data_IF_502838708774
#
_entry.id   IF_502838708774
#
_cell.length_a   1.000
_cell.length_b   1.000
_cell.length_c   1.000
_cell.angle_alpha   90.00
_cell.angle_beta   90.00
_cell.angle_gamma   90.00
#
_symmetry.space_group_name_H-M   'P 1'
#
loop_
_entity.id
_entity.type
_entity.pdbx_description
1 polymer ?
#
# COMPACT_ATOMS: atom_id res chain seq x y z
N UNK A 1 -3.97 34.43 -35.27
CA UNK A 1 -3.27 34.11 -33.79
C UNK A 1 -3.78 34.46 -32.92
N UNK A 2 -4.11 33.65 -31.87
CA UNK A 2 -4.63 34.29 -30.30
C UNK A 2 -4.46 32.86 -29.61
N UNK A 3 -3.35 32.42 -29.06
CA UNK A 3 -3.07 31.35 -28.18
C UNK A 3 -3.70 31.85 -27.20
N UNK A 4 -4.71 32.01 -26.08
CA UNK A 4 -4.60 31.43 -24.17
C UNK A 4 -5.77 31.50 -23.56
N UNK A 5 -6.14 30.16 -23.21
CA UNK A 5 -6.51 30.28 -21.83
C UNK A 5 -5.96 29.03 -21.57
N UNK A 6 -4.79 28.98 -20.47
CA UNK A 6 -4.23 28.03 -19.98
C UNK A 6 -5.20 27.40 -19.04
N UNK A 7 -5.81 26.54 -18.51
CA UNK A 7 -6.26 25.51 -17.50
C UNK A 7 -5.16 25.59 -16.40
N UNK A 8 -4.85 26.32 -15.71
CA UNK A 8 -3.86 26.35 -14.98
C UNK A 8 -5.04 24.75 -13.69
N UNK A 9 -4.29 23.60 -13.83
CA UNK A 9 -3.99 22.77 -12.76
C UNK A 9 -3.88 22.99 -11.11
N UNK A 10 -5.52 23.18 -11.02
CA UNK A 10 -5.22 23.66 -8.77
C UNK A 10 -4.03 22.70 -8.65
N UNK A 11 -3.29 22.60 -7.90
CA UNK A 11 -2.02 22.25 -7.01
C UNK A 11 -2.67 21.39 -5.71
N UNK A 12 -2.84 20.14 -6.01
CA UNK A 12 -3.34 18.96 -5.04
C UNK A 12 -2.32 19.24 -3.40
N UNK A 13 -1.19 20.43 -3.71
CA UNK A 13 -0.01 19.90 -2.71
C UNK A 13 -0.35 20.72 -1.23
N UNK A 14 -1.52 21.61 -1.27
CA UNK A 14 -2.14 22.00 -0.05
C UNK A 14 -3.29 21.51 0.97
N UNK A 15 -3.91 20.78 0.54
CA UNK A 15 -5.01 20.19 1.38
C UNK A 15 -4.02 19.61 2.74
N UNK A 16 -4.45 19.98 3.83
CA UNK A 16 -3.72 19.58 5.18
C UNK A 16 -4.04 17.96 4.99
N UNK A 17 -2.86 17.10 5.70
CA UNK A 17 -3.29 15.93 5.75
C UNK A 17 -3.08 15.22 7.27
N UNK A 18 -3.21 13.91 8.05
CA UNK A 18 -3.14 13.87 9.00
C UNK A 18 -1.33 12.82 9.07
N UNK A 19 -1.52 13.53 10.91
CA UNK A 19 -0.79 13.01 11.63
C UNK A 19 -0.81 11.49 12.14
N UNK A 20 -0.12 10.62 11.62
CA UNK A 20 -0.25 9.26 12.01
C UNK A 20 0.05 9.10 12.95
N UNK A 21 0.41 9.91 14.09
CA UNK A 21 0.64 9.70 15.69
C UNK A 21 -0.31 10.10 16.23
N UNK A 22 -0.69 11.92 16.30
CA UNK A 22 -1.77 12.02 17.01
C UNK A 22 -3.20 12.24 16.48
N UNK A 23 -3.35 12.34 14.90
CA UNK A 23 -4.42 12.36 14.00
C UNK A 23 -5.04 13.75 13.99
N UNK A 24 -3.66 14.47 14.29
CA UNK A 24 -3.59 16.30 13.68
C UNK A 24 -4.12 16.36 12.25
N UNK A 25 -4.64 17.48 11.62
CA UNK A 25 -4.81 17.62 10.61
C UNK A 25 -3.49 19.10 9.99
N UNK A 26 -2.70 18.63 9.90
CA UNK A 26 -1.44 19.55 9.02
C UNK A 26 -1.44 19.97 7.87
N UNK A 27 -1.17 21.04 7.20
CA UNK A 27 -0.92 21.44 5.97
C UNK A 27 0.49 20.18 5.85
N UNK A 28 -0.23 20.19 3.99
CA UNK A 28 1.48 18.91 3.84
C UNK A 28 2.77 19.02 3.28
N UNK A 29 2.71 21.04 3.25
CA UNK A 29 3.74 21.49 2.94
C UNK A 29 5.10 21.61 4.82
N UNK A 30 4.04 21.45 5.84
CA UNK A 30 4.32 21.40 7.04
C UNK A 30 4.77 19.85 7.54
N UNK A 31 4.28 19.01 6.81
CA UNK A 31 4.56 17.58 7.38
C UNK A 31 6.14 16.88 7.43
N UNK A 32 6.17 16.63 8.18
CA UNK A 32 8.22 15.75 7.98
C UNK A 32 7.37 14.07 7.64
N UNK A 33 7.81 13.78 6.93
CA UNK A 33 7.41 12.16 6.57
C UNK A 33 8.82 11.41 6.12
N UNK A 34 8.48 10.29 6.61
CA UNK A 34 9.41 8.80 6.16
C UNK A 34 9.18 7.51 6.00
N UNK A 35 9.69 6.86 5.60
CA UNK A 35 9.62 5.29 4.83
C UNK A 35 9.69 4.19 5.93
N UNK A 36 9.34 3.53 6.51
CA UNK A 36 9.25 2.38 7.52
C UNK A 36 9.14 1.18 6.92
N UNK A 37 10.19 0.03 7.04
CA UNK A 37 9.42 -1.62 6.56
C UNK A 37 7.97 -1.44 7.26
N UNK A 38 7.61 -2.38 6.29
CA UNK A 38 6.34 -2.82 6.82
C UNK A 38 5.45 -3.67 6.02
N UNK A 39 5.31 -4.86 6.22
CA UNK A 39 4.45 -5.93 5.08
C UNK A 39 3.10 -5.95 4.94
N UNK A 40 2.76 -5.68 5.74
CA UNK A 40 0.98 -4.19 5.21
C UNK A 40 1.11 -3.93 4.01
N UNK A 41 1.84 -2.76 4.01
CA UNK A 41 2.19 -1.90 3.01
C UNK A 41 2.22 -2.11 1.38
N UNK A 42 1.03 -2.17 1.08
CA UNK A 42 0.73 -2.18 -0.62
C UNK A 42 0.20 -1.01 -1.11
N UNK A 43 1.23 -0.24 -1.96
CA UNK A 43 1.15 0.49 -2.90
C UNK A 43 0.44 0.44 -4.01
N UNK A 44 0.11 1.91 -4.60
CA UNK A 44 -0.13 1.97 -6.06
C UNK A 44 0.76 1.84 -6.73
N UNK A 45 1.89 2.25 -6.40
CA UNK A 45 3.17 2.21 -7.04
C UNK A 45 4.02 0.99 -6.29
N UNK A 46 4.07 -0.07 -7.01
CA UNK A 46 4.21 -1.40 -6.23
C UNK A 46 6.24 -1.07 -6.05
N UNK A 47 6.74 -0.28 -6.69
CA UNK A 47 8.33 0.14 -6.06
C UNK A 47 7.96 0.13 -4.68
N UNK A 48 7.18 1.05 -4.08
CA UNK A 48 6.54 1.43 -2.72
C UNK A 48 6.48 0.41 -2.15
N UNK A 49 6.15 -1.18 -2.29
CA UNK A 49 5.41 -1.88 -1.56
C UNK A 49 6.48 -2.19 -0.51
N UNK A 50 6.05 -2.72 0.74
CA UNK A 50 6.72 -2.92 2.07
C UNK A 50 7.16 -1.76 2.72
N UNK A 51 6.99 -0.64 2.11
CA UNK A 51 7.41 0.57 2.63
C UNK A 51 6.17 1.66 3.24
N UNK A 52 5.95 1.59 3.79
CA UNK A 52 5.00 2.20 4.26
C UNK A 52 5.55 4.01 4.66
N UNK A 53 4.46 5.10 4.22
CA UNK A 53 4.88 6.27 4.30
C UNK A 53 4.28 6.84 6.05
N UNK A 54 4.98 7.05 6.34
CA UNK A 54 4.82 7.86 8.02
C UNK A 54 4.60 9.16 7.82
N UNK A 55 3.43 10.15 8.47
CA UNK A 55 3.25 11.29 8.05
C UNK A 55 2.66 12.04 9.71
N UNK A 56 3.73 12.91 10.28
CA UNK A 56 3.62 13.48 11.51
C UNK A 56 3.72 15.20 11.35
N UNK A 57 2.75 16.16 12.02
CA UNK A 57 3.33 16.67 12.30
C UNK A 57 4.55 17.80 12.90
N UNK A 58 5.38 16.33 13.39
CA UNK A 58 7.04 17.33 13.98
C UNK A 58 7.44 16.00 13.93
N UNK A 59 9.15 15.88 14.39
CA UNK A 59 9.73 14.78 14.27
C UNK A 59 9.93 14.08 15.58
N UNK A 60 9.39 14.42 16.68
CA UNK A 60 9.19 13.56 17.62
C UNK A 60 8.08 12.48 17.09
N UNK A 61 6.58 12.52 17.00
CA UNK A 61 6.00 11.69 16.41
C UNK A 61 6.35 10.82 15.58
N UNK A 62 7.26 11.46 14.77
CA UNK A 62 7.51 10.76 13.18
C UNK A 62 9.30 9.46 13.64
N UNK A 63 9.77 9.80 15.11
CA UNK A 63 10.44 8.97 15.57
C UNK A 63 10.03 8.04 16.24
N UNK A 64 8.65 8.21 17.17
CA UNK A 64 8.13 7.30 17.66
C UNK A 64 7.44 6.58 16.70
N UNK A 65 6.58 6.78 15.66
CA UNK A 65 6.18 5.94 14.92
C UNK A 65 7.42 5.26 14.02
N UNK A 66 8.58 5.56 13.64
CA UNK A 66 9.64 4.70 13.19
C UNK A 66 9.85 3.24 14.06
N UNK A 67 10.18 4.20 15.11
CA UNK A 67 10.34 2.88 16.05
C UNK A 67 9.69 2.02 16.26
N UNK A 68 8.32 2.47 16.11
CA UNK A 68 7.38 1.27 16.17
C UNK A 68 7.21 0.78 14.91
N UNK A 69 7.35 1.29 13.62
CA UNK A 69 7.44 -0.11 12.51
C UNK A 69 8.48 -0.89 12.76
N UNK A 70 9.90 -0.58 12.79
CA UNK A 70 11.15 -1.28 13.07
C UNK A 70 11.07 -2.60 14.26
N UNK A 71 10.13 -2.69 15.16
CA UNK A 71 9.59 -3.82 16.36
C UNK A 71 8.74 -4.83 15.52
N UNK A 72 7.73 -4.41 14.54
CA UNK A 72 7.03 -5.04 13.64
C UNK A 72 8.17 -6.10 12.90
N UNK A 73 7.78 -7.49 13.30
CA UNK A 73 8.52 -8.44 11.96
C UNK A 73 7.83 -8.04 10.85
N UNK A 74 8.66 -7.97 9.60
CA UNK A 74 8.75 -8.08 8.07
C UNK A 74 7.94 -9.84 7.59
N UNK A 75 7.45 -9.73 7.56
CA UNK A 75 6.22 -11.28 6.93
C UNK A 75 6.48 -10.63 5.83
N UNK A 76 7.40 -11.87 5.06
CA UNK A 76 7.11 -11.46 2.97
C UNK A 76 6.08 -12.37 2.71
N UNK A 77 5.14 -13.42 2.98
CA UNK A 77 3.51 -13.78 2.70
C UNK A 77 2.78 -13.15 3.26
N UNK A 78 2.73 -11.62 4.44
CA UNK A 78 1.99 -10.55 4.01
C UNK A 78 1.94 -9.56 2.86
N UNK A 79 3.25 -9.48 2.50
CA UNK A 79 3.62 -8.59 1.76
C UNK A 79 2.82 -9.08 0.23
N UNK A 80 3.21 -10.29 0.22
CA UNK A 80 2.71 -11.20 -1.05
C UNK A 80 1.43 -11.39 -1.54
N UNK A 81 0.81 -11.66 -0.09
CA UNK A 81 -1.07 -11.65 0.00
C UNK A 81 -1.44 -10.21 -0.89
N UNK A 82 -1.27 -9.39 -0.21
CA UNK A 82 -1.67 -7.90 -0.54
C UNK A 82 -0.81 -7.47 -1.77
N UNK A 83 0.07 -7.89 -2.66
CA UNK A 83 0.42 -8.08 -3.69
C UNK A 83 -0.70 -8.38 -4.84
N UNK A 84 -0.95 -9.66 -4.70
CA UNK A 84 -2.04 -10.62 -5.26
C UNK A 84 -3.15 -9.54 -4.89
N UNK A 85 -3.43 -9.67 -4.05
CA UNK A 85 -5.27 -8.76 -3.39
C UNK A 85 -5.18 -7.53 -4.80
N UNK A 86 -4.11 -6.87 -4.43
CA UNK A 86 -3.72 -5.45 -5.16
C UNK A 86 -3.90 -5.59 -6.99
N UNK A 87 -3.18 -7.36 -7.51
CA UNK A 87 -3.37 -7.05 -8.50
C UNK A 87 -4.50 -7.40 -8.98
N UNK A 88 -5.19 -9.01 -8.24
CA UNK A 88 -6.71 -9.43 -8.27
C UNK A 88 -7.45 -8.08 -8.76
N UNK A 89 -7.32 -6.73 -7.81
CA UNK A 89 -8.44 -5.83 -7.83
C UNK A 89 -8.23 -4.73 -9.11
N UNK A 90 -6.93 -4.87 -9.77
CA UNK A 90 -6.43 -4.59 -11.29
C UNK A 90 -7.03 -4.99 -12.51
N UNK A 91 -7.26 -6.16 -12.30
CA UNK A 91 -7.73 -7.42 -13.27
C UNK A 91 -9.36 -7.32 -13.42
N UNK A 92 -9.91 -7.12 -14.69
CA UNK A 92 -11.25 -7.73 -15.26
C UNK A 92 -11.23 -9.45 -14.54
N UNK A 93 -12.92 -9.52 -14.50
CA UNK A 93 -12.45 -11.16 -14.11
C UNK A 93 -12.62 -11.86 -14.47
N UNK A 94 -11.20 -13.00 -14.81
CA UNK A 94 -10.73 -13.34 -15.49
C UNK A 94 -10.96 -15.01 -14.75
N UNK A 95 -11.12 -16.17 -15.59
CA UNK A 95 -11.09 -17.50 -15.34
C UNK A 95 -9.78 -18.31 -14.86
N UNK A 96 -9.60 -18.93 -13.57
CA UNK A 96 -8.32 -20.00 -13.25
C UNK A 96 -7.56 -19.74 -13.85
N UNK A 97 -6.61 -20.59 -14.78
CA UNK A 97 -5.49 -20.48 -15.18
C UNK A 97 -4.85 -18.92 -15.79
N UNK A 98 -6.05 -18.42 -16.47
CA UNK A 98 -5.45 -17.03 -16.91
C UNK A 98 -5.45 -15.96 -15.68
N UNK A 99 -6.34 -15.69 -14.55
CA UNK A 99 -6.21 -15.27 -13.74
C UNK A 99 -4.60 -15.19 -12.70
N UNK A 100 -4.19 -16.95 -12.77
CA UNK A 100 -2.99 -17.01 -12.17
C UNK A 100 -1.89 -16.66 -12.71
N UNK A 101 -1.99 -16.45 -14.27
CA UNK A 101 -0.83 -15.84 -15.35
C UNK A 101 -0.56 -14.54 -15.31
N UNK A 102 -1.87 -14.07 -15.13
CA UNK A 102 -2.09 -12.34 -15.08
C UNK A 102 -1.10 -11.95 -13.62
N UNK A 103 -1.91 -12.38 -12.25
CA UNK A 103 -1.30 -12.23 -11.04
C UNK A 103 0.05 -12.30 -10.97
N UNK A 104 0.87 -13.41 -12.16
CA UNK A 104 1.92 -13.71 -11.71
C UNK A 104 2.82 -12.41 -12.68
N UNK A 105 2.29 -12.12 -14.13
CA UNK A 105 2.96 -11.15 -14.11
C UNK A 105 3.16 -9.61 -14.02
N UNK A 106 2.03 -9.48 -12.85
CA UNK A 106 1.61 -8.52 -12.31
C UNK A 106 2.98 -7.77 -11.40
N UNK A 107 2.99 -9.33 -10.71
CA UNK A 107 3.29 -9.13 -9.10
C UNK A 107 4.75 -9.42 -9.30
N UNK A 108 4.61 -10.03 -10.56
CA UNK A 108 6.54 -10.60 -10.24
C UNK A 108 6.80 -11.80 -9.55
N UNK A 109 5.97 -12.14 -8.83
CA UNK A 109 6.04 -13.07 -7.63
C UNK A 109 6.10 -14.34 -8.42
N UNK A 110 7.09 -15.78 -8.04
CA UNK A 110 7.35 -16.97 -8.74
C UNK A 110 5.77 -17.90 -7.76
N UNK A 111 5.74 -19.17 -8.41
CA UNK A 111 4.94 -20.45 -7.82
C UNK A 111 4.57 -20.66 -6.52
N UNK A 112 6.09 -20.50 -5.82
CA UNK A 112 6.38 -21.16 -4.47
C UNK A 112 5.75 -19.37 -3.86
N UNK A 113 6.24 -18.69 -4.04
CA UNK A 113 5.56 -17.42 -3.32
C UNK A 113 4.15 -16.90 -3.80
N UNK A 114 3.63 -17.16 -4.55
CA UNK A 114 2.30 -17.52 -4.59
C UNK A 114 1.25 -18.28 -3.61
N UNK A 115 2.08 -19.59 -3.97
CA UNK A 115 1.37 -20.80 -3.09
C UNK A 115 1.61 -20.09 -1.20
N UNK A 116 3.15 -19.77 -0.90
CA UNK A 116 2.81 -18.85 0.19
C UNK A 116 1.90 -18.08 0.98
N UNK A 117 2.03 -17.01 0.11
CA UNK A 117 0.98 -16.23 0.02
C UNK A 117 -0.46 -16.41 0.38
N UNK A 118 -0.76 -17.01 -0.71
CA UNK A 118 -2.19 -17.64 -0.55
C UNK A 118 -2.65 -18.02 1.07
N UNK A 119 -1.60 -19.27 1.10
CA UNK A 119 -1.54 -20.04 2.40
C UNK A 119 -1.38 -19.03 3.87
N UNK A 120 -0.38 -18.05 4.08
CA UNK A 120 -0.68 -16.92 4.80
C UNK A 120 -2.36 -16.52 4.74
N UNK A 121 -2.49 -16.07 3.70
CA UNK A 121 -3.93 -15.71 3.57
C UNK A 121 -5.14 -16.30 4.25
N UNK A 122 -5.07 -17.43 3.98
CA UNK A 122 -6.31 -18.52 4.32
C UNK A 122 -5.71 -18.48 5.69
N UNK A 123 -4.60 -18.36 6.93
CA UNK A 123 -4.32 -18.74 7.86
C UNK A 123 -4.96 -17.76 8.97
N UNK A 124 -4.92 -16.54 8.24
CA UNK A 124 -4.93 -15.23 9.04
C UNK A 124 -6.61 -14.45 8.58
N UNK A 125 -7.43 -15.22 7.71
CA UNK A 125 -8.65 -14.41 7.73
C UNK A 125 -8.55 -14.21 6.71
N UNK A 126 -9.32 -14.27 5.31
CA UNK A 126 -9.64 -13.64 4.38
C UNK A 126 -10.57 -12.43 4.56
N UNK A 127 -10.42 -11.09 4.42
CA UNK A 127 -11.37 -9.89 4.07
C UNK A 127 -12.70 -10.51 3.41
N UNK A 128 -12.50 -11.27 2.66
CA UNK A 128 -14.24 -11.58 1.86
C UNK A 128 -14.14 -12.59 2.71
N UNK A 129 -15.28 -12.40 3.31
CA UNK A 129 -15.94 -13.49 4.29
C UNK A 129 -16.03 -14.43 3.65
N UNK A 130 -16.13 -15.72 4.68
CA UNK A 130 -17.03 -17.27 3.94
C UNK A 130 -18.56 -16.34 4.57
N UNK A 131 -19.44 -16.31 3.67
CA UNK A 131 -20.91 -16.74 4.20
C UNK A 131 -21.03 -18.06 4.53
N UNK A 132 -21.84 -18.54 5.96
CA UNK A 132 -22.18 -19.96 5.89
C UNK A 132 -22.86 -20.44 5.47
N UNK A 133 -22.83 -21.43 4.68
CA UNK A 133 -24.20 -22.20 4.16
C UNK A 133 -25.42 -21.98 4.61
#
# INVERSE_FOLDING_TARGET
MDHSDAAEGVGSGDAPELCDGCGRMVPARQLVVSRAPDSSAVSMDARLDGQRLLRACCEPHLIELAVGYLRRPFVPEELWSGQITRAVRLLDPLEGEQMYEQVVAITGLDEEQVMRAVAWQEGHGSPFGSAPD
#
